data_IF_006894981615
#
_entry.id   IF_006894981615
#
_cell.length_a   1.000
_cell.length_b   1.000
_cell.length_c   1.000
_cell.angle_alpha   90.00
_cell.angle_beta   90.00
_cell.angle_gamma   90.00
#
_symmetry.space_group_name_H-M   'P 1'
#
loop_
_entity.id
_entity.type
_entity.pdbx_description
1 polymer ?
#
# COMPACT_ATOMS: atom_id res chain seq x y z
N UNK A 1 23.46 -19.59 -44.01
CA UNK A 1 22.93 -19.48 -42.42
C UNK A 1 22.51 -18.41 -42.25
N UNK A 2 21.58 -18.62 -41.78
CA UNK A 2 20.01 -17.58 -41.01
C UNK A 2 19.93 -17.84 -39.83
N UNK A 3 20.10 -16.33 -39.05
CA UNK A 3 20.00 -16.33 -37.74
C UNK A 3 18.49 -16.00 -37.84
N UNK A 4 17.75 -17.01 -36.63
CA UNK A 4 16.09 -16.73 -36.50
C UNK A 4 16.04 -15.72 -35.84
N UNK A 5 15.07 -14.68 -36.46
CA UNK A 5 14.62 -13.83 -35.91
C UNK A 5 13.30 -14.38 -35.11
N UNK A 6 13.87 -14.23 -33.70
CA UNK A 6 12.95 -14.11 -32.66
C UNK A 6 11.82 -13.12 -32.58
N UNK A 7 10.60 -13.39 -33.36
CA UNK A 7 9.64 -12.71 -33.57
C UNK A 7 8.90 -12.83 -31.59
N UNK A 8 9.25 -11.51 -30.85
CA UNK A 8 8.31 -11.39 -29.83
C UNK A 8 7.13 -10.64 -30.16
N UNK A 9 6.50 -12.00 -30.03
CA UNK A 9 5.05 -11.70 -30.58
C UNK A 9 4.11 -11.15 -29.21
N UNK A 10 4.37 -10.14 -29.49
CA UNK A 10 3.14 -9.19 -28.52
C UNK A 10 2.03 -9.54 -28.69
N UNK A 11 1.96 -11.11 -28.30
CA UNK A 11 -0.22 -11.46 -28.26
C UNK A 11 -0.54 -10.81 -27.15
N UNK A 12 -1.65 -10.41 -26.47
CA UNK A 12 -2.39 -9.74 -25.67
C UNK A 12 -2.14 -10.62 -24.44
N UNK A 13 -1.39 -10.42 -23.61
CA UNK A 13 -0.90 -10.37 -22.39
C UNK A 13 -1.82 -9.76 -20.92
N UNK A 14 -3.05 -9.86 -21.14
CA UNK A 14 -3.77 -9.62 -19.99
C UNK A 14 -3.27 -10.91 -19.14
N UNK A 15 -2.34 -10.86 -18.71
CA UNK A 15 -1.43 -11.66 -18.08
C UNK A 15 -1.34 -11.35 -16.55
N UNK A 16 -2.42 -11.87 -15.65
CA UNK A 16 -2.23 -11.25 -14.31
C UNK A 16 -0.49 -11.27 -13.77
N UNK A 17 -0.35 -10.26 -12.94
CA UNK A 17 1.06 -10.00 -13.00
C UNK A 17 1.49 -10.93 -11.83
N UNK A 18 2.97 -11.66 -12.25
CA UNK A 18 3.55 -12.54 -11.41
C UNK A 18 4.05 -11.97 -10.00
N UNK A 19 2.87 -12.26 -9.19
CA UNK A 19 2.70 -11.21 -7.68
C UNK A 19 4.16 -11.62 -7.30
N UNK A 20 4.00 -13.12 -6.91
CA UNK A 20 5.04 -13.54 -5.54
C UNK A 20 6.79 -13.59 -6.83
N UNK A 21 6.89 -13.48 -7.52
CA UNK A 21 8.23 -12.97 -8.85
C UNK A 21 8.66 -11.46 -8.10
N UNK A 22 7.27 -10.86 -8.30
CA UNK A 22 7.21 -8.91 -8.22
C UNK A 22 8.08 -9.20 -6.50
N UNK A 23 6.95 -9.62 -5.75
CA UNK A 23 7.61 -9.62 -4.47
C UNK A 23 8.90 -9.71 -3.24
N UNK A 24 9.55 -11.30 -4.71
CA UNK A 24 10.64 -11.50 -3.89
C UNK A 24 11.80 -10.02 -5.12
N UNK A 25 11.44 -9.89 -6.31
CA UNK A 25 12.24 -9.49 -6.87
C UNK A 25 12.43 -7.64 -5.88
N UNK A 26 11.60 -7.05 -5.53
CA UNK A 26 11.37 -6.25 -4.14
C UNK A 26 12.05 -6.23 -3.00
N UNK A 27 11.67 -7.61 -2.16
CA UNK A 27 12.14 -7.38 -0.85
C UNK A 27 13.30 -8.07 -0.78
N UNK A 28 13.80 -9.17 -1.54
CA UNK A 28 15.03 -9.99 -1.34
C UNK A 28 16.42 -9.25 -0.69
N UNK A 29 16.75 -7.92 -1.88
CA UNK A 29 17.48 -7.18 -1.63
C UNK A 29 17.78 -6.61 -0.09
N UNK A 30 16.86 -6.90 0.72
CA UNK A 30 16.71 -6.16 2.07
C UNK A 30 17.33 -7.28 3.16
N UNK A 31 17.16 -8.88 2.67
CA UNK A 31 17.44 -9.29 3.46
C UNK A 31 18.64 -10.21 4.00
N UNK A 32 19.34 -10.51 4.79
CA UNK A 32 20.28 -11.37 4.91
C UNK A 32 20.44 -12.69 4.54
N UNK A 33 19.63 -13.14 4.28
CA UNK A 33 19.53 -14.41 4.16
C UNK A 33 17.82 -14.25 3.24
N UNK A 34 18.09 -14.14 1.82
CA UNK A 34 17.22 -14.09 1.08
C UNK A 34 16.15 -15.26 0.86
N UNK A 35 16.81 -16.73 1.14
CA UNK A 35 16.04 -17.80 1.58
C UNK A 35 15.10 -17.74 2.86
N UNK A 36 15.11 -16.96 3.48
CA UNK A 36 14.40 -16.88 4.72
C UNK A 36 12.88 -16.10 3.98
N UNK A 37 12.86 -15.78 2.88
CA UNK A 37 11.59 -14.76 2.25
C UNK A 37 10.51 -16.10 1.73
N UNK A 38 9.41 -16.18 2.99
CA UNK A 38 8.38 -17.32 2.49
C UNK A 38 7.50 -16.39 1.91
N UNK A 39 6.45 -16.43 0.85
CA UNK A 39 5.70 -15.98 0.46
C UNK A 39 4.33 -16.55 -0.13
N UNK A 40 3.55 -16.45 0.43
CA UNK A 40 2.18 -16.87 0.43
C UNK A 40 0.97 -15.94 -0.46
N UNK A 41 0.77 -16.60 -1.48
CA UNK A 41 -0.49 -15.66 -2.94
C UNK A 41 -1.88 -16.14 -2.82
N UNK A 42 -2.54 -15.42 -2.43
CA UNK A 42 -3.86 -15.56 -2.86
C UNK A 42 -4.63 -14.82 -3.69
N UNK A 43 -5.55 -15.74 -4.81
CA UNK A 43 -6.04 -14.78 -5.93
C UNK A 43 -7.42 -15.34 -5.19
N UNK A 44 -8.38 -14.54 -5.29
CA UNK A 44 -9.94 -14.42 -5.23
C UNK A 44 -10.49 -14.07 -6.76
N UNK A 45 -10.50 -14.46 -7.54
CA UNK A 45 -11.25 -14.45 -9.53
C UNK A 45 -12.61 -13.40 -9.33
N UNK A 46 -13.20 -14.02 -8.19
CA UNK A 46 -15.12 -13.86 -7.67
C UNK A 46 -14.85 -11.77 -7.26
N UNK A 47 -13.55 -11.74 -7.13
CA UNK A 47 -13.46 -10.39 -6.42
C UNK A 47 -12.46 -9.58 -7.19
N UNK A 48 -11.50 -9.82 -7.81
CA UNK A 48 -10.31 -9.52 -8.46
C UNK A 48 -9.61 -9.07 -7.56
N UNK A 49 -9.22 -9.73 -6.24
CA UNK A 49 -8.40 -9.30 -5.18
C UNK A 49 -7.33 -10.28 -4.63
N UNK A 50 -6.31 -10.15 -4.28
CA UNK A 50 -4.91 -10.53 -4.37
C UNK A 50 -4.76 -10.25 -2.75
N UNK A 51 -4.49 -11.24 -1.97
CA UNK A 51 -3.62 -11.33 -0.76
C UNK A 51 -2.37 -11.81 -0.85
N UNK A 52 -1.42 -11.17 -0.28
CA UNK A 52 0.16 -11.34 -0.83
C UNK A 52 0.32 -11.43 0.95
N UNK A 53 1.26 -12.43 1.86
CA UNK A 53 1.27 -12.73 2.70
C UNK A 53 2.76 -12.62 3.25
N UNK A 54 3.80 -12.90 3.52
CA UNK A 54 5.31 -12.72 3.55
C UNK A 54 5.82 -12.62 4.90
N UNK A 55 6.76 -13.35 5.24
CA UNK A 55 7.61 -13.45 6.03
C UNK A 55 9.39 -13.63 6.34
N UNK A 56 9.82 -13.30 6.66
CA UNK A 56 11.27 -13.41 6.69
C UNK A 56 12.09 -13.17 8.28
N UNK A 57 13.08 -13.49 8.31
CA UNK A 57 13.62 -12.72 9.67
C UNK A 57 13.27 -12.07 10.41
N UNK A 58 13.28 -11.56 11.50
CA UNK A 58 13.32 -10.58 12.47
C UNK A 58 13.99 -9.67 12.37
N UNK A 59 15.28 -9.96 12.55
CA UNK A 59 16.40 -9.37 12.26
C UNK A 59 16.58 -8.25 11.17
N UNK A 60 16.40 -8.61 9.68
CA UNK A 60 15.77 -7.67 8.84
C UNK A 60 15.02 -6.77 8.64
N UNK A 61 13.77 -6.93 9.28
CA UNK A 61 12.81 -6.11 9.54
C UNK A 61 12.80 -4.39 9.41
N UNK A 62 13.87 -3.66 9.93
CA UNK A 62 13.92 -2.53 10.27
C UNK A 62 14.60 -2.28 8.32
N UNK A 63 15.41 -2.94 7.85
CA UNK A 63 15.86 -3.00 6.57
C UNK A 63 14.61 -2.81 5.73
N UNK A 64 13.80 -4.11 5.57
CA UNK A 64 12.61 -4.01 4.96
C UNK A 64 11.35 -2.86 4.84
N UNK A 65 11.56 -2.89 5.99
CA UNK A 65 10.87 -1.33 6.50
C UNK A 65 10.96 -0.42 6.13
N UNK A 66 12.45 -0.24 6.41
CA UNK A 66 12.91 1.23 5.92
C UNK A 66 12.92 1.91 7.14
N UNK A 67 13.64 3.29 7.20
CA UNK A 67 13.59 4.32 8.59
C UNK A 67 11.57 5.10 8.31
N UNK A 68 10.84 4.55 9.23
CA UNK A 68 9.60 5.29 9.41
C UNK A 68 8.68 4.56 8.11
N UNK A 69 9.52 3.17 8.22
CA UNK A 69 8.38 2.56 7.23
C UNK A 69 7.75 3.03 5.41
N UNK A 70 9.35 4.11 4.96
CA UNK A 70 9.05 4.37 3.81
C UNK A 70 8.94 3.40 2.43
N UNK A 71 10.19 2.68 3.09
CA UNK A 71 10.47 1.78 2.13
C UNK A 71 9.43 0.22 1.85
N UNK A 72 8.73 -0.05 3.13
CA UNK A 72 7.45 -1.39 2.80
C UNK A 72 6.44 -0.23 2.25
N UNK A 73 6.16 0.55 2.48
CA UNK A 73 5.14 1.75 1.87
C UNK A 73 5.27 1.58 0.01
N UNK A 74 6.47 1.95 -0.47
CA UNK A 74 6.71 2.04 -1.60
C UNK A 74 6.81 0.23 -2.20
N UNK A 75 7.06 -0.50 -1.55
CA UNK A 75 6.66 -2.20 -1.64
C UNK A 75 5.60 -1.98 -2.44
N UNK A 76 4.34 -1.53 -1.09
CA UNK A 76 3.33 -1.60 -1.34
C UNK A 76 3.03 -0.90 -2.31
N UNK A 77 2.92 0.40 -2.36
CA UNK A 77 2.84 0.73 -3.93
C UNK A 77 3.22 1.06 -4.98
N UNK A 78 4.10 0.08 -5.42
CA UNK A 78 4.49 -0.89 -6.44
C UNK A 78 3.88 -2.04 -7.01
N UNK A 79 3.33 -2.49 -5.47
CA UNK A 79 2.64 -4.06 -5.86
C UNK A 79 1.49 -3.48 -6.30
N UNK A 80 0.60 -2.15 -5.74
CA UNK A 80 -0.92 -1.71 -5.76
C UNK A 80 -0.59 -1.17 -7.39
N UNK A 81 0.06 -0.60 -7.68
CA UNK A 81 0.00 -0.17 -9.13
C UNK A 81 0.11 -1.34 -10.43
N UNK A 82 0.68 -2.25 -10.11
CA UNK A 82 0.89 -3.68 -10.60
C UNK A 82 -0.21 -4.53 -10.38
N UNK A 83 -0.95 -4.10 -9.96
CA UNK A 83 -2.13 -4.91 -9.42
C UNK A 83 -3.35 -4.11 -10.25
N UNK A 84 -3.55 -2.88 -10.04
CA UNK A 84 -4.35 -1.77 -10.58
C UNK A 84 -4.05 -1.86 -12.69
N UNK A 85 -2.60 -2.18 -12.57
CA UNK A 85 -2.63 -2.23 -14.31
C UNK A 85 -3.89 -2.99 -15.02
N UNK A 86 -3.33 -4.14 -14.10
CA UNK A 86 -4.33 -5.43 -14.70
C UNK A 86 -5.97 -5.60 -14.00
N UNK A 87 -6.27 -4.57 -13.29
CA UNK A 87 -7.34 -4.36 -13.04
C UNK A 87 -7.86 -5.04 -11.82
N UNK A 88 -7.46 -5.22 -11.13
CA UNK A 88 -6.94 -6.11 -9.40
C UNK A 88 -6.53 -5.15 -8.34
N UNK A 89 -6.97 -5.49 -7.19
CA UNK A 89 -6.62 -5.13 -6.26
C UNK A 89 -5.63 -5.99 -5.04
N UNK A 90 -5.19 -5.31 -4.68
CA UNK A 90 -4.06 -6.04 -4.06
C UNK A 90 -3.68 -5.99 -2.40
N UNK A 91 -3.94 -6.91 -1.23
CA UNK A 91 -3.37 -6.72 0.17
C UNK A 91 -2.15 -7.32 0.35
N UNK A 92 -1.42 -6.46 0.94
CA UNK A 92 0.21 -6.88 1.57
C UNK A 92 0.42 -7.18 3.05
N UNK A 93 0.17 -8.10 3.95
CA UNK A 93 0.63 -8.75 5.25
C UNK A 93 1.93 -9.32 5.36
N UNK A 94 2.27 -8.83 6.30
CA UNK A 94 3.95 -9.46 7.04
C UNK A 94 3.39 -9.95 8.21
N UNK A 95 3.67 -10.96 7.87
CA UNK A 95 3.61 -11.79 9.64
C UNK A 95 5.06 -11.85 10.46
N UNK A 96 4.68 -11.83 11.65
CA UNK A 96 5.89 -11.00 12.65
C UNK A 96 6.01 -10.06 13.31
N UNK A 97 5.24 -8.94 12.45
CA UNK A 97 5.33 -7.77 13.01
C UNK A 97 3.86 -7.62 13.98
N UNK A 98 3.99 -7.47 14.94
CA UNK A 98 2.85 -6.72 15.94
C UNK A 98 2.09 -5.69 15.35
N UNK A 99 0.85 -5.81 15.03
CA UNK A 99 0.18 -4.75 14.45
C UNK A 99 -0.15 -3.99 15.25
N UNK A 100 0.54 -2.80 14.91
CA UNK A 100 0.89 -1.60 15.89
C UNK A 100 1.11 -0.15 14.98
N UNK A 101 0.30 -0.66 13.97
CA UNK A 101 0.20 0.59 12.77
C UNK A 101 -0.68 0.60 11.54
N UNK A 102 -2.04 0.83 13.15
CA UNK A 102 -3.36 1.51 11.81
C UNK A 102 -3.29 2.63 11.37
N UNK A 103 -2.72 2.82 9.94
CA UNK A 103 -2.69 3.67 9.30
C UNK A 103 -3.83 3.60 8.23
N UNK A 104 -4.73 4.17 8.70
CA UNK A 104 -6.36 4.14 7.53
C UNK A 104 -5.87 4.68 6.46
N UNK A 105 -5.77 3.61 5.68
CA UNK A 105 -6.32 3.49 3.98
C UNK A 105 -8.00 3.01 3.69
N UNK A 106 -8.38 4.59 4.40
CA UNK A 106 -10.02 4.73 3.90
C UNK A 106 -9.73 4.33 2.52
N UNK A 107 -10.06 3.49 1.86
CA UNK A 107 -10.50 3.21 0.15
C UNK A 107 -11.54 3.99 0.31
N UNK A 108 -12.04 4.99 -0.06
CA UNK A 108 -13.38 5.60 -1.11
C UNK A 108 -13.51 5.38 -2.17
N UNK A 109 -13.75 3.85 -2.19
CA UNK A 109 -14.59 3.69 -3.34
C UNK A 109 -16.18 3.21 -3.15
N UNK A 110 -16.46 5.07 -3.75
CA UNK A 110 -17.35 5.41 -3.95
C UNK A 110 -17.66 6.50 -4.77
N UNK A 111 -17.36 6.59 -6.11
CA UNK A 111 -18.37 7.24 -7.30
C UNK A 111 -19.52 6.98 -7.34
N UNK A 112 -21.15 7.66 -6.96
CA UNK A 112 -21.67 8.35 -7.70
C UNK A 112 -22.89 9.13 -7.12
N UNK A 113 -22.85 10.56 -7.29
CA UNK A 113 -24.07 11.39 -7.39
C UNK A 113 -24.89 11.17 -6.26
N UNK A 114 -25.00 11.60 -4.99
CA UNK A 114 -26.48 12.51 -4.34
C UNK A 114 -25.93 13.64 -3.82
N UNK A 115 -26.19 14.79 -4.54
CA UNK A 115 -26.22 16.40 -4.27
C UNK A 115 -26.74 16.49 -2.76
N UNK A 116 -25.93 16.75 -1.95
CA UNK A 116 -26.95 17.51 -0.11
C UNK A 116 -25.94 18.49 -0.13
N UNK A 117 -26.45 19.68 0.72
CA UNK A 117 -26.06 21.00 0.53
C UNK A 117 -25.34 21.27 2.03
N UNK A 118 -23.96 22.20 2.02
CA UNK A 118 -23.36 22.00 3.15
C UNK A 118 -23.76 22.74 4.21
N UNK A 119 -23.42 21.28 5.53
CA UNK A 119 -23.95 21.95 6.61
C UNK A 119 -22.85 23.06 7.37
N UNK A 120 -23.32 24.14 7.76
CA UNK A 120 -22.89 25.03 8.42
C UNK A 120 -22.00 24.48 9.53
N UNK A 121 -20.25 24.57 9.48
CA UNK A 121 -20.16 24.07 11.42
C UNK A 121 -19.63 26.06 12.04
N UNK A 122 -20.67 25.43 12.64
CA UNK A 122 -20.50 26.36 13.21
C UNK A 122 -19.54 26.18 14.50
N UNK A 123 -18.51 27.77 14.45
CA UNK A 123 -18.00 27.88 15.38
C UNK A 123 -18.13 27.96 16.68
N UNK A 124 -18.06 26.38 17.59
CA UNK A 124 -18.38 26.75 19.06
C UNK A 124 -17.41 27.01 19.90
N UNK A 125 -17.73 28.61 20.25
CA UNK A 125 -16.90 29.51 21.21
C UNK A 125 -16.40 28.73 22.32
N UNK A 126 -15.05 27.96 22.82
CA UNK A 126 -14.75 28.52 24.26
C UNK A 126 -13.12 28.59 24.25
N UNK A 127 -13.24 30.40 24.51
CA UNK A 127 -11.83 31.16 25.25
C UNK A 127 -12.77 31.89 26.17
N UNK A 128 -12.17 32.31 27.29
CA UNK A 128 -12.43 33.31 28.25
C UNK A 128 -12.10 34.60 27.76
N UNK A 129 -12.56 35.64 28.05
CA UNK A 129 -12.50 36.96 27.42
C UNK A 129 -11.47 37.36 28.91
N UNK A 130 -10.17 38.16 28.94
CA UNK A 130 -9.32 38.76 29.87
C UNK A 130 -10.23 40.11 29.87
N UNK A 131 -10.40 40.20 30.92
CA UNK A 131 -11.03 42.08 31.85
C UNK A 131 -9.50 42.88 31.60
N UNK A 132 -9.89 43.67 30.65
CA UNK A 132 -8.85 45.07 30.79
C UNK A 132 -9.21 46.10 31.35
N UNK A 133 -9.04 46.48 32.90
CA UNK A 133 -9.39 47.37 33.66
C UNK A 133 -9.13 49.27 33.09
N UNK A 134 -9.93 49.96 33.01
CA UNK A 134 -9.18 51.49 32.28
C UNK A 134 -8.06 52.13 33.53
N UNK A 135 -7.32 52.52 33.36
CA UNK A 135 -6.40 53.00 33.78
C UNK A 135 -6.62 55.05 33.72
N UNK A 136 -7.15 55.47 34.48
CA UNK A 136 -7.18 57.21 34.57
C UNK A 136 -5.73 57.57 34.77
N UNK A 137 -5.48 58.59 33.86
CA UNK A 137 -4.89 60.08 34.06
C UNK A 137 -4.95 61.09 33.04
#
# INVERSE_FOLDING_TARGET
MQQPHHSFELKSLATSPNYVGLVQFLVQPFLESPESLSVDCEVSQVLNRIWIRIAFDSTDKEKVFGRGGRNIQAIRTVIATAAELAGQSVYLDIYGTSSQSRDSTSFDEDQEERILPPKSKERENNIPKPVVKPRLR
#
